data_IF_526782611725
#
_entry.id   IF_526782611725
#
_cell.length_a   1.000
_cell.length_b   1.000
_cell.length_c   1.000
_cell.angle_alpha   90.00
_cell.angle_beta   90.00
_cell.angle_gamma   90.00
#
_symmetry.space_group_name_H-M   'P 1'
#
loop_
_entity.id
_entity.type
_entity.pdbx_description
1 polymer ?
#
# COMPACT_ATOMS: atom_id res chain seq x y z
N UNK A 1 -9.62 -19.20 16.80
CA UNK A 1 -9.52 -17.80 16.51
C UNK A 1 -8.14 -17.32 15.46
N UNK A 2 -7.03 -17.56 15.94
CA UNK A 2 -5.58 -17.08 15.13
C UNK A 2 -6.59 -17.17 13.39
N UNK A 3 -6.89 -18.33 13.04
CA UNK A 3 -7.62 -18.24 11.62
C UNK A 3 -8.35 -17.08 11.18
N UNK A 4 -9.31 -16.70 11.62
CA UNK A 4 -10.18 -15.45 11.92
C UNK A 4 -9.25 -14.42 11.70
N UNK A 5 -8.82 -14.19 13.01
CA UNK A 5 -7.47 -13.07 12.68
C UNK A 5 -6.43 -12.70 12.05
N UNK A 6 -6.43 -13.85 11.01
CA UNK A 6 -5.19 -13.97 10.02
C UNK A 6 -6.24 -13.41 8.58
N UNK A 7 -6.97 -13.99 8.35
CA UNK A 7 -8.54 -13.36 7.36
C UNK A 7 -8.70 -11.94 7.79
N UNK A 8 -9.19 -11.25 9.42
CA UNK A 8 -9.03 -9.93 9.24
C UNK A 8 -8.17 -9.00 8.88
N UNK A 9 -7.00 -9.70 8.95
CA UNK A 9 -5.63 -8.75 8.77
C UNK A 9 -5.55 -8.80 7.01
N UNK A 10 -5.81 -9.88 6.50
CA UNK A 10 -5.53 -9.95 5.34
C UNK A 10 -6.53 -8.90 4.72
N UNK A 11 -7.92 -8.97 4.76
CA UNK A 11 -8.75 -7.75 4.19
C UNK A 11 -8.40 -6.31 4.98
N UNK A 12 -8.03 -5.89 5.71
CA UNK A 12 -7.94 -4.51 6.13
C UNK A 12 -6.53 -4.55 5.40
N UNK A 13 -5.51 -5.52 5.43
CA UNK A 13 -3.97 -5.11 4.79
C UNK A 13 -4.07 -4.77 3.22
N UNK A 14 -5.45 -5.64 2.81
CA UNK A 14 -5.20 -5.99 1.26
C UNK A 14 -6.03 -3.66 0.75
N UNK A 15 -7.30 -3.87 2.01
CA UNK A 15 -8.47 -2.44 2.11
C UNK A 15 -7.51 -1.49 2.19
N UNK A 16 -6.72 -1.31 3.43
CA UNK A 16 -5.77 -0.33 3.25
C UNK A 16 -4.80 0.40 2.18
N UNK A 17 -4.00 -1.18 1.57
CA UNK A 17 -3.15 -0.61 0.39
C UNK A 17 -3.70 -0.56 -0.34
N UNK A 18 -4.99 -0.60 -0.97
CA UNK A 18 -5.42 -0.23 -2.31
C UNK A 18 -5.89 0.97 -1.94
N UNK A 19 -6.56 1.45 -0.89
CA UNK A 19 -7.39 2.78 -0.50
C UNK A 19 -5.57 3.98 -0.90
N UNK A 20 -4.91 3.40 -0.41
CA UNK A 20 -3.48 4.44 -0.50
C UNK A 20 -2.76 3.93 -2.29
N UNK A 21 -3.11 3.12 -2.72
CA UNK A 21 -2.97 2.72 -4.26
C UNK A 21 -3.91 4.18 -5.05
N UNK A 22 -5.37 3.55 -4.74
CA UNK A 22 -5.96 4.60 -5.28
C UNK A 22 -5.89 5.80 -5.03
N UNK A 23 -5.99 6.44 -3.61
CA UNK A 23 -5.68 7.74 -3.32
C UNK A 23 -4.76 8.19 -3.45
N UNK A 24 -3.88 7.54 -2.89
CA UNK A 24 -2.49 8.25 -2.97
C UNK A 24 -1.70 8.48 -4.29
N UNK A 25 -2.35 7.16 -5.21
CA UNK A 25 -1.90 7.06 -6.54
C UNK A 25 -2.42 8.29 -7.88
N UNK A 26 -3.67 8.52 -7.26
CA UNK A 26 -4.46 9.74 -7.71
C UNK A 26 -3.55 11.49 -7.71
N UNK A 27 -3.44 11.65 -6.35
CA UNK A 27 -2.42 12.83 -6.00
C UNK A 27 -1.44 12.63 -6.69
N UNK A 28 -0.63 11.87 -6.50
CA UNK A 28 0.83 11.74 -7.57
C UNK A 28 0.49 11.99 -8.95
N UNK A 29 -0.18 11.51 -9.49
CA UNK A 29 -1.01 12.09 -10.81
C UNK A 29 -0.95 13.08 -10.97
N UNK A 30 -1.67 14.31 -10.04
CA UNK A 30 -1.96 15.54 -10.36
C UNK A 30 -0.78 16.55 -9.81
N UNK A 31 -0.04 15.83 -8.41
CA UNK A 31 1.20 16.68 -8.80
C UNK A 31 2.87 15.99 -9.85
N UNK A 32 2.27 15.28 -10.69
CA UNK A 32 3.19 14.43 -11.68
C UNK A 32 2.89 15.86 -13.22
N UNK A 33 1.73 16.09 -13.18
CA UNK A 33 0.99 16.90 -13.95
C UNK A 33 1.68 18.22 -13.58
N UNK A 34 1.81 18.54 -12.20
CA UNK A 34 1.77 19.86 -11.90
C UNK A 34 3.69 20.41 -11.86
N UNK A 35 4.63 19.23 -12.00
CA UNK A 35 5.88 19.11 -12.37
C UNK A 35 6.02 18.87 -13.56
N UNK A 36 5.26 18.35 -14.66
CA UNK A 36 5.90 18.36 -15.73
C UNK A 36 5.38 20.32 -16.13
N UNK A 37 3.95 20.58 -16.12
CA UNK A 37 3.52 21.92 -16.08
C UNK A 37 4.49 23.06 -15.57
N UNK A 38 5.11 22.82 -14.17
CA UNK A 38 6.02 23.83 -14.08
C UNK A 38 7.89 23.73 -14.82
N UNK A 39 8.29 22.48 -15.48
CA UNK A 39 9.33 22.31 -15.79
C UNK A 39 10.22 21.75 -14.29
N UNK A 40 9.31 21.29 -13.60
CA UNK A 40 10.39 20.10 -12.65
C UNK A 40 10.33 21.30 -11.43
N UNK A 41 10.59 22.82 -11.21
CA UNK A 41 10.60 23.64 -10.22
C UNK A 41 10.33 23.63 -8.95
N UNK A 42 8.75 23.74 -8.83
CA UNK A 42 7.90 23.88 -7.94
C UNK A 42 7.32 22.89 -7.58
N UNK A 43 6.87 21.56 -8.05
CA UNK A 43 5.94 20.31 -7.78
C UNK A 43 6.86 19.17 -7.37
N UNK A 44 8.04 18.70 -7.46
CA UNK A 44 9.25 17.99 -7.41
C UNK A 44 9.43 17.50 -6.46
N UNK A 45 9.67 18.10 -5.22
CA UNK A 45 9.57 18.15 -3.49
C UNK A 45 8.22 17.52 -3.22
N UNK A 46 7.50 17.70 -3.41
CA UNK A 46 5.91 17.34 -3.17
C UNK A 46 5.75 15.78 -3.61
N UNK A 47 5.77 15.96 -4.66
CA UNK A 47 5.54 14.73 -5.57
C UNK A 47 6.36 13.49 -5.02
N UNK A 48 7.92 13.81 -4.89
CA UNK A 48 8.93 13.06 -4.37
C UNK A 48 7.79 12.24 -2.82
N UNK A 49 7.33 13.33 -1.86
CA UNK A 49 6.83 12.60 -0.90
C UNK A 49 5.51 12.21 -1.03
N UNK A 50 4.74 12.77 -1.71
CA UNK A 50 3.39 12.19 -2.13
C UNK A 50 3.46 10.58 -2.23
N UNK A 51 4.34 10.30 -3.80
CA UNK A 51 4.84 9.59 -4.22
C UNK A 51 5.33 8.06 -2.74
N UNK A 52 6.15 8.41 -2.15
CA UNK A 52 7.17 7.59 -1.04
C UNK A 52 6.46 7.44 -0.28
N UNK A 53 5.17 8.12 0.03
CA UNK A 53 3.87 7.99 1.03
C UNK A 53 3.08 6.80 0.81
N UNK A 54 2.66 7.25 -0.45
CA UNK A 54 1.69 6.47 -1.59
C UNK A 54 2.26 5.16 -1.14
N UNK A 55 3.31 5.21 -2.01
CA UNK A 55 4.41 3.77 -1.79
C UNK A 55 4.55 2.88 -0.62
N UNK A 56 4.94 3.83 0.67
CA UNK A 56 4.74 3.01 1.76
C UNK A 56 3.65 2.72 2.11
N UNK A 57 2.70 3.37 2.15
CA UNK A 57 1.12 2.64 2.41
C UNK A 57 0.66 1.77 1.79
N UNK A 58 0.99 1.57 0.35
CA UNK A 58 0.77 0.17 -0.39
C UNK A 58 1.42 -0.87 0.10
N UNK A 59 3.01 -0.74 0.08
CA UNK A 59 3.29 -1.68 0.29
C UNK A 59 3.30 -2.30 2.36
N UNK A 60 3.14 -1.40 3.33
CA UNK A 60 2.88 -1.75 4.50
C UNK A 60 1.62 -2.74 4.62
N UNK A 61 0.20 -2.26 3.52
CA UNK A 61 -0.67 -2.83 3.54
C UNK A 61 -0.88 -4.40 2.75
N UNK A 62 0.54 -3.98 1.66
CA UNK A 62 0.45 -5.59 1.40
C UNK A 62 1.26 -6.46 2.35
N UNK A 63 2.27 -5.94 3.06
CA UNK A 63 2.60 -6.58 4.21
C UNK A 63 2.06 -7.30 5.42
N UNK A 64 1.14 -6.21 5.62
CA UNK A 64 0.13 -6.47 6.09
C UNK A 64 -1.02 -8.00 5.81
N UNK A 65 -1.33 -7.74 4.66
CA UNK A 65 -2.40 -9.26 4.24
C UNK A 65 -1.20 -10.48 4.05
N UNK A 66 0.05 -9.71 3.57
CA UNK A 66 0.86 -11.30 3.84
C UNK A 66 0.83 -12.02 5.11
N UNK A 67 1.23 -11.11 6.07
CA UNK A 67 0.72 -11.44 7.43
C UNK A 67 -0.14 -11.66 7.47
N UNK A 68 -1.36 -11.80 7.34
CA UNK A 68 -2.38 -11.74 7.73
C UNK A 68 -2.67 -13.85 7.35
N UNK A 69 -2.03 -13.79 5.92
CA UNK A 69 -1.89 -14.83 4.78
C UNK A 69 -1.17 -16.43 5.85
N UNK A 70 -0.10 -15.69 6.38
CA UNK A 70 1.08 -16.52 7.35
C UNK A 70 0.29 -17.05 8.38
N UNK A 71 -0.65 -16.07 9.16
CA UNK A 71 -1.48 -16.32 10.51
C UNK A 71 -2.57 -17.38 9.82
N UNK A 72 -3.50 -17.08 8.73
CA UNK A 72 -4.60 -17.95 8.36
C UNK A 72 -4.37 -19.32 8.17
N UNK A 73 -3.16 -19.57 7.39
CA UNK A 73 -2.54 -20.79 6.93
C UNK A 73 -2.55 -22.01 7.69
N UNK A 74 -3.05 -23.07 7.26
CA UNK A 74 -3.53 -24.26 8.17
C UNK A 74 -1.69 -25.12 8.09
N UNK A 75 -1.56 -25.41 9.11
CA UNK A 75 -0.13 -26.16 9.75
C UNK A 75 0.44 -26.75 9.00
N UNK A 76 -0.29 -27.37 8.34
CA UNK A 76 -0.13 -28.24 7.08
C UNK A 76 0.50 -27.94 5.76
N UNK A 77 0.35 -26.64 5.35
CA UNK A 77 1.17 -26.23 4.20
C UNK A 77 2.44 -25.46 4.67
N UNK A 78 2.90 -25.14 5.79
CA UNK A 78 4.26 -24.46 6.68
C UNK A 78 5.32 -26.03 6.40
N UNK A 79 4.42 -27.06 6.56
CA UNK A 79 5.92 -28.18 6.36
C UNK A 79 5.58 -29.01 5.30
N UNK A 80 5.67 -28.49 3.95
CA UNK A 80 6.18 -28.94 2.94
C UNK A 80 6.50 -28.28 2.07
#
# INVERSE_FOLDING_TARGET
MRRIFGIFLQLVGWLAGLWCALVGGSFCLVYLMGFVGTGGREAGGELAVMFGLTLFGALAGYLLARWGRYLSAPRTELAA
#
